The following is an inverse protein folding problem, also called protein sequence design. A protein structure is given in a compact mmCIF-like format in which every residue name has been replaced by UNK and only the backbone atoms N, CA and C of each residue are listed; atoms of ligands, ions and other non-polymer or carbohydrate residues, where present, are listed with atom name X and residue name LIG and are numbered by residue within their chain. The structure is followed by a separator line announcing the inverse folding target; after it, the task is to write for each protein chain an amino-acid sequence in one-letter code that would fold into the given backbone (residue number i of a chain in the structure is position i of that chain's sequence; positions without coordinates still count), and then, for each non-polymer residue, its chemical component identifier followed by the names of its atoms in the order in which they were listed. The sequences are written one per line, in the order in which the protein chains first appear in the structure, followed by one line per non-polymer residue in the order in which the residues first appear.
data_IF_522583042404
#
_entry.id   IF_522583042404
#
_cell.length_a   1.000
_cell.length_b   1.000
_cell.length_c   1.000
_cell.angle_alpha   90.00
_cell.angle_beta   90.00
_cell.angle_gamma   90.00
#
_symmetry.space_group_name_H-M   'P 1'
#
loop_
_entity.id
_entity.type
_entity.pdbx_description
1 polymer ?
#
# COMPACT_ATOMS: atom_id res chain seq x y z
N UNK A 1 -3.73 -36.41 -26.06
CA UNK A 1 -3.65 -34.79 -26.13
C UNK A 1 -3.62 -34.29 -25.20
N UNK A 2 -2.76 -34.05 -25.21
CA UNK A 2 -2.16 -32.75 -23.53
C UNK A 2 -2.93 -31.56 -23.46
N UNK A 3 -3.95 -31.45 -23.04
CA UNK A 3 -4.04 -29.71 -22.01
C UNK A 3 -3.41 -29.40 -20.99
N UNK A 4 -2.17 -29.21 -20.58
CA UNK A 4 -1.87 -28.49 -19.53
C UNK A 4 -2.35 -27.08 -20.19
N UNK A 5 -2.85 -26.30 -19.50
CA UNK A 5 -2.68 -24.31 -19.56
C UNK A 5 -1.29 -24.72 -18.86
N UNK A 6 -0.42 -24.50 -19.26
CA UNK A 6 1.03 -23.71 -18.75
C UNK A 6 0.72 -22.68 -18.74
N UNK A 7 0.00 -21.89 -17.71
CA UNK A 7 0.24 -20.75 -16.96
C UNK A 7 1.28 -19.98 -17.69
N UNK A 8 1.26 -18.76 -19.06
CA UNK A 8 2.46 -17.88 -19.25
C UNK A 8 2.97 -17.70 -18.22
N UNK A 9 4.45 -17.97 -18.21
CA UNK A 9 5.12 -17.70 -17.55
C UNK A 9 5.76 -16.55 -17.22
N UNK A 10 5.60 -15.92 -16.33
CA UNK A 10 6.46 -14.21 -16.11
C UNK A 10 7.39 -13.74 -16.11
N UNK A 11 7.45 -13.01 -17.20
CA UNK A 11 9.35 -12.52 -17.23
C UNK A 11 9.32 -11.11 -17.08
N UNK A 12 8.28 -10.31 -16.76
CA UNK A 12 8.13 -8.67 -16.60
C UNK A 12 7.06 -8.35 -15.59
N UNK A 13 7.37 -7.06 -14.49
CA UNK A 13 6.61 -6.56 -13.86
C UNK A 13 6.37 -5.18 -14.04
N UNK A 14 4.97 -4.69 -14.01
CA UNK A 14 5.22 -3.55 -14.62
C UNK A 14 4.31 -2.63 -13.45
N UNK A 15 4.51 -1.64 -12.39
CA UNK A 15 3.90 -1.41 -11.39
C UNK A 15 3.22 -0.26 -11.61
N UNK A 16 2.10 0.49 -11.30
CA UNK A 16 1.59 1.63 -10.85
C UNK A 16 2.33 2.20 -9.68
N UNK A 17 2.54 3.21 -9.16
CA UNK A 17 2.79 4.36 -8.43
C UNK A 17 2.33 4.59 -7.22
N UNK A 18 1.09 5.73 -7.28
CA UNK A 18 -0.22 6.39 -6.49
C UNK A 18 -0.92 5.20 -5.77
N UNK A 19 -0.43 5.05 -4.68
CA UNK A 19 -1.08 3.80 -3.92
C UNK A 19 -0.56 2.26 -4.48
N UNK A 20 -0.07 2.11 -4.95
CA UNK A 20 0.92 1.17 -5.38
C UNK A 20 1.57 0.65 -4.64
N UNK A 21 2.92 1.58 -4.85
CA UNK A 21 4.25 1.53 -4.75
C UNK A 21 4.43 3.13 -3.67
N UNK A 22 3.81 3.89 -3.56
CA UNK A 22 3.69 5.07 -2.99
C UNK A 22 2.84 5.74 -2.12
N UNK A 23 2.80 5.75 -1.01
CA UNK A 23 1.87 6.26 0.00
C UNK A 23 1.16 7.67 -0.26
N UNK A 24 0.66 8.20 -1.65
CA UNK A 24 0.63 9.72 -2.29
C UNK A 24 -0.82 9.92 -1.85
N UNK A 25 -1.97 9.29 -1.71
CA UNK A 25 -3.05 9.50 -1.39
C UNK A 25 -3.13 9.97 0.22
N UNK A 26 -2.76 9.12 1.28
CA UNK A 26 -2.57 9.76 2.43
C UNK A 26 -1.80 11.34 2.76
N UNK A 27 -1.04 11.40 2.13
CA UNK A 27 -0.46 13.05 2.18
C UNK A 27 -0.99 14.25 1.36
N UNK A 28 -1.98 13.72 0.53
CA UNK A 28 -2.37 14.43 -0.20
C UNK A 28 -3.72 14.84 -0.03
N UNK A 29 -4.35 14.21 1.22
CA UNK A 29 -5.35 14.23 1.02
C UNK A 29 -6.37 15.73 1.89
N UNK A 30 -5.55 16.43 2.25
CA UNK A 30 -6.08 17.30 2.34
C UNK A 30 -5.87 18.62 1.47
N UNK A 31 -5.36 18.34 0.71
CA UNK A 31 -5.31 19.38 -0.47
C UNK A 31 -6.32 19.96 -1.28
N UNK A 32 -6.93 18.71 -1.52
CA UNK A 32 -8.51 19.78 -1.98
C UNK A 32 -9.19 20.42 -0.71
N UNK A 33 -9.30 20.15 0.55
CA UNK A 33 -9.52 20.54 1.52
C UNK A 33 -9.28 22.22 1.72
N UNK A 34 -7.89 21.75 1.65
CA UNK A 34 -7.18 23.45 1.98
C UNK A 34 -7.08 24.24 0.47
N UNK A 35 -7.28 23.86 -1.23
CA UNK A 35 -7.65 24.47 -1.87
C UNK A 35 -9.10 25.04 -1.71
N UNK A 36 -9.94 24.37 -1.59
CA UNK A 36 -11.72 24.26 -1.55
C UNK A 36 -11.82 25.82 -0.33
N UNK A 37 -11.47 25.89 0.34
CA UNK A 37 -11.32 27.07 1.71
C UNK A 37 -10.45 28.49 1.14
N UNK A 38 -10.14 28.24 0.16
CA UNK A 38 -10.21 29.50 -0.31
C UNK A 38 -11.13 30.11 -1.58
N UNK A 39 -11.61 29.07 -1.77
CA UNK A 39 -12.85 29.78 -2.46
C UNK A 39 -13.99 29.76 -1.18
N UNK A 40 -14.22 29.56 -0.46
CA UNK A 40 -15.25 29.95 0.50
C UNK A 40 -15.84 28.70 0.61
N UNK A 41 -15.41 27.35 0.16
CA UNK A 41 -16.23 25.57 0.10
C UNK A 41 -15.88 24.90 0.76
N UNK A 42 -16.83 23.81 1.52
CA UNK A 42 -16.06 22.52 2.31
C UNK A 42 -16.60 21.69 1.53
N UNK A 43 -15.62 20.87 1.41
CA UNK A 43 -15.45 19.89 0.75
C UNK A 43 -16.06 18.68 1.23
N UNK A 44 -17.14 17.80 0.39
CA UNK A 44 -18.21 17.01 0.50
C UNK A 44 -17.91 15.55 0.16
N UNK A 45 -18.24 14.83 1.41
CA UNK A 45 -17.50 13.37 1.57
C UNK A 45 -18.43 12.38 -0.17
N UNK A 46 -19.84 13.10 -0.14
CA UNK A 46 -20.05 11.78 -0.96
C UNK A 46 -20.45 12.67 -2.60
N UNK A 47 -19.73 13.63 -2.92
CA UNK A 47 -18.96 14.23 -3.89
C UNK A 47 -17.88 13.58 -4.12
N UNK A 48 -16.85 13.36 -3.39
CA UNK A 48 -15.65 13.04 -3.45
C UNK A 48 -16.05 11.32 -3.85
N UNK A 49 -16.93 10.79 -2.68
CA UNK A 49 -17.19 8.85 -3.54
C UNK A 49 -17.73 9.29 -4.72
N UNK A 50 -18.51 10.09 -4.96
CA UNK A 50 -18.78 9.80 -6.69
C UNK A 50 -17.33 9.88 -7.69
N UNK A 51 -16.48 10.52 -7.02
CA UNK A 51 -15.48 10.77 -8.16
C UNK A 51 -14.27 9.29 -7.61
N UNK A 52 -14.55 8.61 -7.34
CA UNK A 52 -14.01 7.45 -7.56
C UNK A 52 -13.92 7.00 -8.39
N UNK A 53 -12.54 6.76 -8.99
CA UNK A 53 -12.13 5.98 -10.12
C UNK A 53 -12.39 6.55 -11.65
N UNK A 54 -12.92 7.90 -11.52
CA UNK A 54 -12.56 8.51 -12.09
C UNK A 54 -11.31 9.16 -13.03
N UNK A 55 -10.60 9.18 -13.86
CA UNK A 55 -9.57 9.85 -14.08
C UNK A 55 -9.15 11.16 -13.69
N UNK A 56 -8.12 11.82 -13.56
CA UNK A 56 -7.41 13.03 -12.61
C UNK A 56 -8.24 14.31 -13.89
N UNK A 57 -8.42 13.90 -14.90
CA UNK A 57 -8.83 14.80 -16.23
C UNK A 57 -10.52 15.11 -15.66
N UNK A 58 -11.53 13.57 -15.54
CA UNK A 58 -12.41 13.93 -15.15
C UNK A 58 -12.69 14.23 -13.45
N UNK A 59 -12.29 14.28 -12.42
CA UNK A 59 -11.85 14.51 -11.68
C UNK A 59 -12.02 16.38 -11.03
N UNK A 60 -11.10 16.34 -11.93
CA UNK A 60 -10.57 18.46 -12.18
C UNK A 60 -12.56 19.13 -13.07
N UNK A 61 -12.71 18.09 -13.70
CA UNK A 61 -13.99 18.66 -14.22
C UNK A 61 -15.00 18.74 -13.07
N UNK A 62 -15.11 17.46 -12.79
CA UNK A 62 -15.96 17.06 -11.57
C UNK A 62 -15.61 17.88 -10.12
N UNK A 63 -14.53 18.25 -9.92
CA UNK A 63 -14.33 19.28 -8.71
C UNK A 63 -14.69 20.82 -8.91
N UNK A 64 -14.41 21.32 -10.52
CA UNK A 64 -15.00 23.13 -10.45
C UNK A 64 -16.40 23.05 -10.63
N UNK A 65 -17.44 21.70 -11.50
CA UNK A 65 -18.73 21.84 -11.39
C UNK A 65 -19.40 21.84 -9.89
N UNK A 66 -18.60 20.63 -9.10
CA UNK A 66 -19.53 19.89 -7.72
C UNK A 66 -19.17 21.34 -6.76
N UNK A 67 -18.55 21.99 -6.66
CA UNK A 67 -18.57 23.34 -5.81
C UNK A 67 -18.68 24.44 -6.83
N UNK A 68 -18.95 24.75 -7.97
CA UNK A 68 -19.20 26.49 -8.59
C UNK A 68 -17.97 26.97 -8.23
N UNK A 69 -16.91 26.35 -8.71
CA UNK A 69 -15.20 27.07 -8.41
C UNK A 69 -15.29 28.38 -9.71
N UNK A 70 -14.90 29.23 -9.25
CA UNK A 70 -14.78 31.27 -10.37
C UNK A 70 -13.47 30.27 -11.36
N UNK A 71 -13.33 28.98 -11.79
CA UNK A 71 -12.25 28.58 -12.56
C UNK A 71 -12.61 27.77 -13.47
N UNK A 72 -11.77 27.29 -14.64
CA UNK A 72 -11.96 26.56 -15.66
C UNK A 72 -11.29 25.31 -15.21
N UNK A 73 -11.48 24.41 -15.38
CA UNK A 73 -10.52 22.69 -15.33
C UNK A 73 -9.22 22.46 -15.41
N UNK A 74 -8.85 23.66 -16.12
CA UNK A 74 -7.44 24.24 -16.46
C UNK A 74 -6.71 24.70 -15.71
N UNK A 75 -7.23 25.87 -15.10
CA UNK A 75 -7.00 26.76 -14.08
C UNK A 75 -6.82 26.12 -12.70
N UNK A 76 -8.12 25.39 -12.02
CA UNK A 76 -8.10 24.57 -11.34
C UNK A 76 -6.36 23.81 -11.23
N UNK A 77 -6.27 23.23 -12.46
CA UNK A 77 -5.04 22.11 -12.43
C UNK A 77 -3.45 22.91 -12.04
N UNK A 78 -3.73 24.11 -12.71
CA UNK A 78 -2.34 25.08 -12.67
C UNK A 78 -2.51 25.40 -10.99
N UNK A 79 -3.54 25.88 -10.28
CA UNK A 79 -3.52 26.01 -8.74
C UNK A 79 -3.05 25.23 -7.90
N UNK A 80 -3.96 24.15 -8.06
CA UNK A 80 -3.63 22.92 -6.78
C UNK A 80 -2.40 22.45 -7.07
N UNK A 81 -1.72 22.18 -8.27
CA UNK A 81 -0.80 20.78 -8.84
C UNK A 81 0.59 21.56 -7.60
N UNK A 82 0.95 22.65 -7.85
CA UNK A 82 2.02 23.13 -6.80
C UNK A 82 1.65 22.87 -5.26
N UNK A 83 0.55 22.76 -4.52
CA UNK A 83 0.25 22.32 -3.74
C UNK A 83 0.62 20.89 -3.45
N UNK A 84 0.26 20.15 -4.37
CA UNK A 84 0.76 18.51 -4.25
C UNK A 84 1.95 18.31 -4.29
N UNK A 85 3.09 19.13 -5.03
CA UNK A 85 4.09 18.96 -5.07
C UNK A 85 4.63 18.95 -3.86
N UNK A 86 4.18 20.12 -3.17
CA UNK A 86 5.27 19.99 -1.62
C UNK A 86 4.81 18.78 -0.61
N UNK A 87 4.06 17.95 -1.19
CA UNK A 87 3.64 16.96 0.14
C UNK A 87 3.75 15.57 -0.39
N UNK A 88 4.08 15.63 -2.39
CA UNK A 88 4.94 14.26 -2.61
C UNK A 88 6.04 13.86 -1.89
N UNK A 89 6.85 15.27 -1.62
CA UNK A 89 7.99 14.63 -1.20
C UNK A 89 7.77 13.97 0.56
N UNK A 90 6.91 14.10 1.04
CA UNK A 90 6.49 13.44 2.07
C UNK A 90 6.23 12.13 2.16
N UNK A 91 5.35 11.27 0.82
CA UNK A 91 5.14 10.36 0.68
C UNK A 91 6.40 9.20 0.51
N UNK A 92 5.83 7.75 1.52
CA UNK A 92 6.70 7.11 2.10
C UNK A 92 5.92 5.49 0.79
N UNK A 93 7.13 4.72 0.55
CA UNK A 93 7.04 3.58 0.37
C UNK A 93 5.69 2.58 0.84
N UNK A 94 5.37 2.00 0.00
CA UNK A 94 4.02 1.06 0.49
C UNK A 94 5.20 -0.10 1.34
N UNK A 95 3.99 -0.85 2.14
CA UNK A 95 4.61 -2.12 2.87
C UNK A 95 5.22 -2.93 1.65
N UNK A 96 6.48 -3.66 1.28
CA UNK A 96 6.54 -4.82 0.83
C UNK A 96 7.45 -3.80 -0.53
N UNK A 97 6.81 -2.20 -1.09
CA UNK A 97 7.98 -1.64 -2.06
C UNK A 97 9.13 -2.28 -2.55
N UNK A 98 9.62 -1.63 -1.55
CA UNK A 98 11.54 -1.68 -1.72
C UNK A 98 11.77 -2.78 -1.51
N UNK A 99 10.82 -4.01 -1.02
CA UNK A 99 11.49 -5.67 -0.91
C UNK A 99 11.62 -6.15 -1.93
N UNK A 100 10.13 -6.08 -2.30
CA UNK A 100 10.00 -6.15 -4.07
C UNK A 100 10.55 -5.86 -5.16
N UNK A 101 10.99 -4.41 -5.30
CA UNK A 101 11.49 -3.95 -6.07
C UNK A 101 13.37 -4.57 -6.13
N UNK A 102 14.19 -4.23 -4.83
CA UNK A 102 15.27 -5.12 -4.50
C UNK A 102 15.53 -6.13 -5.02
N UNK A 103 14.44 -7.15 -4.59
CA UNK A 103 14.57 -8.94 -5.26
C UNK A 103 14.26 -8.73 -6.89
N UNK A 104 13.52 -8.02 -7.37
CA UNK A 104 13.08 -8.38 -8.68
C UNK A 104 14.87 -7.87 -9.44
N UNK A 105 14.96 -6.62 -8.96
CA UNK A 105 16.70 -6.16 -9.60
C UNK A 105 17.73 -7.05 -9.26
N UNK A 106 17.63 -7.78 -8.18
CA UNK A 106 19.00 -8.95 -7.76
C UNK A 106 18.54 -9.91 -8.38
N UNK A 107 17.66 -10.11 -9.27
CA UNK A 107 17.62 -11.52 -10.41
C UNK A 107 17.34 -11.19 -11.53
N UNK A 108 17.80 -10.18 -11.88
CA UNK A 108 17.69 -9.34 -12.96
C UNK A 108 16.12 -9.22 -13.99
N UNK A 109 15.12 -9.65 -13.05
CA UNK A 109 13.79 -9.41 -13.75
C UNK A 109 13.65 -8.03 -13.97
N UNK A 110 13.44 -7.64 -15.42
CA UNK A 110 13.02 -6.17 -15.72
C UNK A 110 11.75 -5.88 -15.38
N UNK A 111 11.85 -4.78 -14.54
CA UNK A 111 10.15 -3.93 -14.08
C UNK A 111 9.99 -2.71 -14.33
N UNK A 112 9.21 -2.04 -14.64
CA UNK A 112 8.87 -0.52 -15.21
C UNK A 112 7.79 -0.13 -14.18
N UNK A 113 7.29 1.33 -14.42
CA UNK A 113 6.73 2.03 -13.46
C UNK A 113 6.15 2.55 -14.55
N UNK A 114 4.62 2.56 -14.50
CA UNK A 114 3.50 2.94 -15.49
C UNK A 114 2.34 4.11 -14.49
N UNK A 115 2.67 5.37 -14.61
CA UNK A 115 1.45 5.88 -13.67
C UNK A 115 0.80 7.10 -14.77
N UNK A 116 -0.78 7.03 -14.35
CA UNK A 116 -1.34 8.41 -14.74
C UNK A 116 -0.96 9.72 -14.85
N UNK A 117 0.32 10.09 -13.76
CA UNK A 117 0.99 10.93 -13.58
C UNK A 117 1.59 11.67 -14.69
N UNK A 118 1.75 12.88 -14.90
CA UNK A 118 2.57 13.56 -16.24
C UNK A 118 4.35 13.03 -16.02
N UNK A 119 4.88 12.66 -16.92
CA UNK A 119 6.30 12.39 -16.22
C UNK A 119 7.08 13.06 -15.10
N UNK A 120 7.25 14.39 -15.36
CA UNK A 120 7.38 15.83 -14.34
C UNK A 120 6.99 15.39 -12.75
N UNK A 121 5.97 15.02 -12.57
CA UNK A 121 5.39 14.97 -11.53
C UNK A 121 5.61 13.13 -10.35
N UNK A 122 6.15 12.59 -11.64
CA UNK A 122 6.62 10.86 -10.89
C UNK A 122 7.97 11.29 -11.17
N UNK A 123 8.71 12.21 -11.89
CA UNK A 123 10.45 12.53 -11.48
C UNK A 123 10.20 13.23 -9.88
N UNK A 124 9.32 14.28 -9.74
CA UNK A 124 9.17 14.81 -8.06
C UNK A 124 8.84 13.57 -6.80
N UNK A 125 7.63 13.09 -6.85
CA UNK A 125 7.48 11.93 -6.18
C UNK A 125 8.59 10.90 -5.96
N UNK A 126 8.93 10.26 -6.82
CA UNK A 126 10.58 9.48 -7.06
C UNK A 126 11.61 9.92 -6.28
N UNK A 127 11.61 10.96 -6.61
CA UNK A 127 13.34 11.52 -6.45
C UNK A 127 13.84 11.70 -5.12
N UNK A 128 13.72 11.51 -4.23
CA UNK A 128 13.84 11.22 -2.76
C UNK A 128 14.01 10.03 -2.22
N UNK A 129 14.05 8.82 -3.12
CA UNK A 129 13.32 7.09 -2.62
C UNK A 129 14.81 6.50 -3.22
N UNK A 130 15.72 6.19 -2.85
CA UNK A 130 17.59 5.81 -2.67
C UNK A 130 17.06 4.71 -4.17
N UNK A 131 17.64 5.22 -4.87
CA UNK A 131 17.78 3.68 -5.96
C UNK A 131 16.37 3.41 -6.82
N UNK A 132 15.34 4.02 -6.35
CA UNK A 132 14.34 3.69 -7.64
C UNK A 132 14.25 4.41 -8.91
N UNK A 133 15.24 5.22 -9.53
CA UNK A 133 15.11 5.92 -10.44
C UNK A 133 15.85 4.97 -11.35
N UNK A 134 17.12 4.33 -10.38
CA UNK A 134 17.67 3.63 -11.09
C UNK A 134 17.94 2.38 -11.83
N UNK A 135 16.70 1.42 -10.99
CA UNK A 135 16.22 0.40 -10.63
C UNK A 135 15.39 0.12 -11.74
N UNK A 136 14.06 1.28 -12.11
CA UNK A 136 13.14 0.52 -13.24
C UNK A 136 13.76 0.92 -14.63
N UNK A 137 13.51 -0.42 -15.54
CA UNK A 137 13.86 -0.53 -16.84
C UNK A 137 13.05 0.70 -17.77
N UNK A 138 12.22 1.05 -17.35
CA UNK A 138 11.24 2.33 -18.06
C UNK A 138 10.46 2.71 -17.17
N UNK A 139 10.22 4.17 -17.10
CA UNK A 139 9.62 5.22 -16.41
C UNK A 139 8.45 5.25 -17.55
N UNK A 140 7.27 5.66 -16.90
CA UNK A 140 6.00 6.14 -17.97
C UNK A 140 5.39 7.07 -17.67
N UNK A 141 5.01 7.99 -17.79
CA UNK A 141 3.94 8.80 -17.81
C UNK A 141 3.08 9.10 -18.16
N UNK A 142 1.77 9.46 -17.94
CA UNK A 142 0.45 9.73 -19.11
C UNK A 142 1.37 10.83 -20.19
N UNK A 143 2.01 11.67 -20.10
CA UNK A 143 2.21 12.24 -21.20
C UNK A 143 2.99 11.75 -22.56
N UNK A 144 3.46 10.66 -22.36
CA UNK A 144 4.65 9.73 -23.07
C UNK A 144 3.54 8.44 -23.66
N UNK A 145 2.15 8.50 -23.89
CA UNK A 145 1.30 7.44 -24.61
C UNK A 145 0.17 8.58 -25.14
N UNK A 146 -0.59 8.14 -26.03
CA UNK A 146 -1.59 8.37 -26.67
C UNK A 146 -2.88 8.60 -25.90
N UNK A 147 -3.00 7.89 -24.88
CA UNK A 147 -4.48 7.70 -24.02
C UNK A 147 -3.70 7.00 -22.37
N UNK A 148 -3.85 7.34 -21.31
CA UNK A 148 -3.89 6.71 -20.13
C UNK A 148 -4.85 5.93 -19.88
N UNK A 149 -4.59 5.32 -18.59
CA UNK A 149 -5.80 4.18 -17.93
C UNK A 149 -7.06 5.05 -17.74
N UNK A 150 -8.00 4.20 -18.33
CA UNK A 150 -8.21 2.45 -18.70
C UNK A 150 -7.40 2.21 -20.43
N UNK A 151 -6.99 3.04 -20.49
CA UNK A 151 -6.39 2.49 -21.55
C UNK A 151 -5.44 1.33 -21.73
N UNK A 152 -4.72 0.26 -22.48
CA UNK A 152 -3.88 -0.10 -22.18
C UNK A 152 -2.89 0.67 -22.72
N UNK A 153 -2.73 1.60 -23.40
CA UNK A 153 -1.64 2.01 -23.99
C UNK A 153 -0.52 2.45 -23.27
N UNK A 154 -0.36 2.87 -21.77
CA UNK A 154 0.90 2.46 -21.15
C UNK A 154 1.14 1.38 -20.51
N UNK A 155 0.61 0.46 -20.33
CA UNK A 155 1.03 -0.64 -20.46
C UNK A 155 2.02 -1.67 -21.48
N UNK A 156 1.34 -1.33 -22.48
CA UNK A 156 1.67 -1.95 -23.92
C UNK A 156 2.89 -0.86 -24.63
N UNK A 157 3.24 0.34 -24.31
CA UNK A 157 4.03 1.02 -24.20
C UNK A 157 5.46 0.26 -23.54
N UNK A 158 5.14 0.16 -21.72
CA UNK A 158 6.37 -0.08 -21.09
C UNK A 158 6.39 -1.79 -21.74
N UNK A 159 5.68 -2.84 -21.92
CA UNK A 159 6.19 -3.43 -22.03
C UNK A 159 6.97 -3.74 -23.52
N UNK A 160 6.46 -2.96 -23.99
CA UNK A 160 7.72 -2.41 -25.70
C UNK A 160 8.87 -1.94 -25.24
N UNK A 161 8.78 -1.24 -24.26
CA UNK A 161 10.42 -0.64 -24.17
C UNK A 161 11.09 -1.61 -23.26
N UNK A 162 10.45 -2.37 -22.61
CA UNK A 162 11.25 -3.68 -21.52
C UNK A 162 11.70 -4.85 -22.76
N UNK A 163 10.99 -4.41 -23.57
CA UNK A 163 11.13 -6.19 -24.99
C UNK A 163 10.41 -7.32 -24.80
N UNK A 164 9.83 -6.80 -24.46
CA UNK A 164 8.74 -8.26 -23.52
C UNK A 164 7.28 -7.65 -24.30
N UNK A 165 6.96 -8.97 -24.24
CA UNK A 165 5.63 -9.92 -24.73
C UNK A 165 4.67 -9.24 -24.16
N UNK A 166 3.35 -8.03 -24.08
CA UNK A 166 2.41 -8.32 -23.07
C UNK A 166 1.99 -9.57 -22.57
N UNK A 167 2.06 -10.61 -22.66
CA UNK A 167 1.62 -12.42 -21.99
C UNK A 167 2.20 -13.38 -20.62
N UNK A 168 3.47 -12.04 -21.05
CA UNK A 168 4.28 -12.40 -20.11
C UNK A 168 4.70 -11.21 -19.04
N UNK A 169 4.08 -10.58 -19.10
CA UNK A 169 3.89 -9.34 -18.08
C UNK A 169 2.95 -9.61 -17.29
N UNK A 170 3.53 -9.10 -15.51
CA UNK A 170 2.28 -8.62 -14.62
C UNK A 170 1.84 -7.53 -14.30
N UNK A 171 1.23 -7.06 -14.24
CA UNK A 171 0.80 -5.44 -13.69
C UNK A 171 0.41 -5.66 -12.30
N UNK A 172 0.84 -4.67 -11.51
CA UNK A 172 0.79 -4.44 -9.87
C UNK A 172 0.02 -2.74 -9.86
N UNK A 173 -1.27 -3.14 -9.23
CA UNK A 173 -2.06 -1.81 -9.44
C UNK A 173 -2.73 -1.95 -8.26
N UNK A 174 -3.23 -0.67 -7.55
CA UNK A 174 -4.31 -0.87 -6.75
C UNK A 174 -5.89 0.17 -7.08
N UNK A 175 -5.62 0.54 -8.45
CA UNK A 175 -7.33 1.07 -8.64
C UNK A 175 -7.97 0.01 -10.02
N UNK A 176 -9.40 0.42 -9.94
CA UNK A 176 -10.10 -0.42 -10.59
C UNK A 176 -9.71 0.29 -12.64
N UNK A 177 -9.13 1.43 -12.19
CA UNK A 177 -8.86 1.72 -13.75
C UNK A 177 -7.89 1.32 -14.07
N UNK A 178 -6.56 1.58 -13.75
CA UNK A 178 -5.61 0.52 -13.78
C UNK A 178 -5.68 -0.97 -14.07
N UNK A 179 -6.46 -1.69 -13.21
CA UNK A 179 -6.47 -2.96 -13.59
C UNK A 179 -7.14 -3.48 -14.69
N UNK A 180 -8.01 -2.47 -14.99
CA UNK A 180 -8.77 -2.34 -16.76
C UNK A 180 -7.85 -2.30 -17.47
N UNK A 181 -7.11 -1.16 -17.35
CA UNK A 181 -6.48 -0.99 -18.39
C UNK A 181 -5.30 -2.31 -18.86
N UNK A 182 -4.57 -2.88 -17.62
CA UNK A 182 -3.72 -4.32 -17.37
C UNK A 182 -4.16 -5.29 -18.24
N UNK A 183 -5.85 -5.53 -17.59
CA UNK A 183 -6.60 -6.38 -18.54
C UNK A 183 -6.93 -6.28 -20.07
N UNK A 184 -6.95 -5.02 -20.06
CA UNK A 184 -7.13 -4.73 -21.73
C UNK A 184 -5.58 -4.64 -22.48
N UNK A 185 -4.71 -5.02 -21.91
CA UNK A 185 -3.37 -5.25 -22.40
C UNK A 185 -3.07 -6.29 -22.89
N UNK A 186 -3.83 -7.75 -22.11
CA UNK A 186 -3.70 -8.85 -22.34
C UNK A 186 -2.47 -9.23 -21.04
N UNK A 187 -2.55 -8.80 -20.42
CA UNK A 187 -1.74 -8.79 -19.28
C UNK A 187 -2.36 -9.63 -17.85
N UNK A 188 -1.38 -10.14 -17.08
CA UNK A 188 -2.00 -10.95 -15.96
C UNK A 188 -1.95 -9.28 -14.80
N UNK A 189 -2.67 -9.50 -13.92
CA UNK A 189 -3.16 -8.44 -12.96
C UNK A 189 -3.09 -8.63 -11.22
N UNK A 190 -2.47 -8.11 -10.68
CA UNK A 190 -2.81 -8.00 -8.70
C UNK A 190 -2.80 -6.93 -8.51
N UNK A 191 -3.74 -6.93 -7.80
CA UNK A 191 -4.38 -5.51 -7.40
C UNK A 191 -4.39 -5.59 -6.16
N UNK A 192 -4.01 -4.51 -5.09
CA UNK A 192 -3.43 -4.21 -4.08
C UNK A 192 -4.38 -3.26 -3.91
N UNK A 193 -5.31 -3.17 -3.46
CA UNK A 193 -6.02 -1.72 -3.21
C UNK A 193 -6.43 -0.83 -2.06
N UNK A 194 -6.32 -0.13 -1.57
CA UNK A 194 -6.20 0.97 -0.43
C UNK A 194 -7.32 0.57 0.60
N UNK A 195 -8.26 0.53 -0.06
CA UNK A 195 -9.69 -0.31 0.98
C UNK A 195 -10.29 -1.20 -0.04
N UNK A 196 -10.37 -2.17 0.63
CA UNK A 196 -11.21 -3.37 -0.18
C UNK A 196 -12.85 -3.58 0.08
N UNK A 197 -13.17 -2.26 0.36
CA UNK A 197 -14.97 -2.01 0.09
C UNK A 197 -15.77 -2.28 -0.86
N UNK A 198 -14.29 -2.12 -1.80
CA UNK A 198 -15.08 -2.56 -3.30
C UNK A 198 -14.30 -3.91 -3.92
N UNK A 199 -14.46 -4.92 -3.08
CA UNK A 199 -13.83 -5.96 -4.09
C UNK A 199 -14.67 -6.78 -5.38
N UNK A 200 -15.77 -6.06 -5.31
CA UNK A 200 -16.45 -6.24 -6.78
C UNK A 200 -15.67 -5.86 -8.30
N UNK A 201 -15.04 -4.55 -7.86
CA UNK A 201 -14.18 -3.45 -8.80
C UNK A 201 -13.22 -4.09 -9.02
N UNK A 202 -12.51 -5.40 -7.99
CA UNK A 202 -11.27 -6.02 -8.54
C UNK A 202 -11.57 -7.24 -9.42
N UNK A 203 -13.20 -7.56 -9.68
CA UNK A 203 -13.44 -9.19 -9.46
C UNK A 203 -12.57 -9.56 -10.96
N UNK A 204 -12.09 -8.77 -12.31
CA UNK A 204 -11.45 -8.82 -12.97
C UNK A 204 -9.43 -8.65 -13.00
N UNK A 205 -9.39 -9.19 -11.83
CA UNK A 205 -7.99 -9.15 -11.25
C UNK A 205 -7.64 -10.59 -11.36
N UNK A 206 -6.28 -10.86 -11.86
CA UNK A 206 -6.10 -12.32 -11.74
C UNK A 206 -5.58 -12.65 -9.86
N UNK A 207 -5.46 -11.79 -9.26
CA UNK A 207 -5.14 -12.10 -7.68
C UNK A 207 -5.59 -10.97 -6.70
N UNK A 208 -5.70 -10.47 -5.76
CA UNK A 208 -6.30 -9.38 -4.86
C UNK A 208 -5.59 -9.39 -3.32
N UNK A 209 -4.42 -8.78 -3.29
CA UNK A 209 -3.83 -8.41 -1.82
C UNK A 209 -4.31 -7.30 -1.01
N UNK A 210 -4.02 -7.38 0.33
CA UNK A 210 -3.69 -6.16 1.16
C UNK A 210 -2.92 -5.48 1.12
N UNK A 211 -1.34 -6.37 0.87
CA UNK A 211 -0.22 -5.42 0.61
C UNK A 211 0.90 -6.45 0.18
N UNK A 212 1.87 -5.28 -0.54
CA UNK A 212 2.83 -6.03 -1.04
C UNK A 212 3.87 -7.12 -0.45
N UNK A 213 3.76 -6.84 0.85
CA UNK A 213 4.07 -7.97 2.23
C UNK A 213 3.74 -9.25 2.09
N UNK A 214 2.63 -9.64 1.51
CA UNK A 214 1.58 -10.81 0.92
C UNK A 214 2.07 -11.77 -0.67
N UNK A 215 2.32 -10.92 -1.33
CA UNK A 215 2.88 -10.67 -2.84
C UNK A 215 4.14 -12.30 -2.73
N UNK A 216 4.04 -13.25 -3.75
CA UNK A 216 4.37 -14.70 -3.79
C UNK A 216 4.89 -14.92 -5.11
N UNK A 217 6.25 -14.00 -5.39
CA UNK A 217 6.62 -14.27 -6.69
C UNK A 217 6.63 -15.78 -7.57
N UNK A 218 6.58 -16.80 -6.94
CA UNK A 218 7.09 -18.06 -7.31
C UNK A 218 5.40 -18.62 -7.61
N UNK A 219 4.42 -18.01 -7.53
CA UNK A 219 2.67 -17.99 -7.80
C UNK A 219 2.93 -17.42 -9.47
N UNK A 220 3.83 -16.91 -9.88
CA UNK A 220 4.01 -15.89 -11.29
C UNK A 220 4.99 -16.75 -12.18
N UNK A 221 5.48 -17.52 -11.21
CA UNK A 221 6.85 -18.36 -11.80
C UNK A 221 8.28 -17.46 -11.98
N UNK A 222 7.79 -16.44 -10.93
CA UNK A 222 9.29 -15.86 -10.98
C UNK A 222 10.07 -15.84 -9.54
N UNK A 223 11.50 -15.61 -9.27
CA UNK A 223 12.29 -16.06 -7.94
C UNK A 223 11.71 -15.76 -6.82
N UNK A 224 11.67 -17.13 -5.97
CA UNK A 224 11.42 -16.58 -4.66
C UNK A 224 11.91 -15.68 -3.72
N UNK A 225 11.35 -15.31 -2.85
CA UNK A 225 11.62 -14.56 -2.05
C UNK A 225 12.78 -15.54 -0.79
N UNK A 226 14.31 -15.45 -0.60
CA UNK A 226 15.18 -15.65 0.44
C UNK A 226 15.43 -15.13 1.79
N UNK A 227 14.36 -14.45 2.19
CA UNK A 227 14.61 -13.74 3.08
C UNK A 227 13.45 -13.73 4.08
N UNK A 228 12.82 -14.57 4.28
CA UNK A 228 12.12 -15.16 5.27
C UNK A 228 12.70 -16.40 6.06
N UNK A 229 12.49 -15.90 7.63
CA UNK A 229 13.10 -16.21 8.70
C UNK A 229 12.02 -16.94 9.87
N UNK A 230 11.85 -18.62 9.88
CA UNK A 230 11.26 -19.26 10.60
C UNK A 230 9.52 -18.64 10.12
N UNK A 231 9.22 -18.38 9.33
CA UNK A 231 7.55 -17.90 8.79
C UNK A 231 7.83 -16.32 9.05
N UNK A 232 8.76 -15.63 9.35
CA UNK A 232 8.37 -14.17 9.69
C UNK A 232 9.59 -13.68 8.80
N UNK A 233 9.19 -12.19 8.52
CA UNK A 233 9.84 -11.00 7.41
C UNK A 233 10.18 -10.52 8.68
N UNK A 234 11.29 -10.07 8.17
CA UNK A 234 12.13 -8.86 8.77
C UNK A 234 11.17 -7.49 8.01
N UNK A 235 10.56 -6.25 8.70
CA UNK A 235 10.59 -4.96 7.57
C UNK A 235 11.15 -3.55 8.55
N UNK A 236 10.73 -3.09 7.72
CA UNK A 236 11.46 -1.56 8.40
C UNK A 236 10.34 -0.97 9.27
N UNK A 237 10.78 -0.94 10.43
CA UNK A 237 10.17 -0.40 12.00
C UNK A 237 9.00 0.36 11.88
N UNK A 238 7.88 -0.36 12.36
CA UNK A 238 6.68 0.76 11.92
C UNK A 238 6.58 1.17 13.27
N UNK A 239 6.38 2.61 14.09
CA UNK A 239 5.82 2.71 15.41
C UNK A 239 4.73 3.51 15.64
N UNK A 240 3.50 2.71 16.12
CA UNK A 240 2.17 3.26 16.51
C UNK A 240 2.41 3.49 18.14
N UNK A 241 0.94 4.79 18.25
CA UNK A 241 0.82 4.63 19.61
C UNK A 241 -0.42 5.43 19.73
N UNK A 242 -1.09 5.55 21.24
CA UNK A 242 -2.35 5.41 21.48
C UNK A 242 -2.74 4.93 22.71
N UNK A 243 -4.05 4.91 22.71
CA UNK A 243 -4.87 4.71 24.13
C UNK A 243 -5.08 2.93 23.89
N UNK A 244 -4.65 2.38 24.29
CA UNK A 244 -5.08 0.46 24.51
C UNK A 244 -6.49 0.52 25.18
N UNK A 245 -7.41 0.32 24.91
CA UNK A 245 -8.75 0.22 25.58
C UNK A 245 -9.63 -1.14 24.93
N UNK A 246 -10.12 -1.96 25.68
CA UNK A 246 -11.15 -2.97 25.51
C UNK A 246 -10.33 -4.16 24.10
N UNK A 247 -9.02 -4.41 24.39
CA UNK A 247 -8.29 -5.26 23.73
C UNK A 247 -7.32 -4.42 22.13
N UNK A 248 -8.13 -3.18 22.07
CA UNK A 248 -7.95 -2.37 20.55
C UNK A 248 -6.92 -1.21 21.18
N UNK A 249 -6.04 -1.01 20.42
CA UNK A 249 -5.25 -0.09 20.42
C UNK A 249 -5.92 1.26 19.18
N UNK A 250 -6.62 2.59 19.98
CA UNK A 250 -7.03 3.09 19.17
C UNK A 250 -6.14 4.19 19.20
N UNK A 251 -5.62 4.40 17.88
CA UNK A 251 -4.25 5.32 17.67
C UNK A 251 -4.53 6.85 17.92
N UNK A 252 -3.56 7.80 18.59
CA UNK A 252 -4.30 8.94 18.42
C UNK A 252 -4.74 9.49 16.69
N UNK A 253 -5.55 10.82 16.84
CA UNK A 253 -5.88 10.81 15.67
C UNK A 253 -5.00 11.24 14.85
N UNK A 254 -4.69 11.02 13.79
CA UNK A 254 -2.93 11.21 13.12
C UNK A 254 -3.21 12.26 12.21
N UNK A 255 -2.39 12.85 12.46
CA UNK A 255 -1.77 13.90 11.78
C UNK A 255 -1.37 13.19 10.25
N UNK A 256 -1.58 13.83 9.18
CA UNK A 256 -1.39 13.56 7.64
C UNK A 256 0.01 12.80 7.43
N UNK A 257 1.21 13.14 8.30
CA UNK A 257 2.20 12.61 8.08
C UNK A 257 3.06 11.08 9.14
N UNK A 258 1.65 11.43 10.02
CA UNK A 258 2.11 10.05 10.86
C UNK A 258 1.05 9.12 10.33
N UNK A 259 0.03 8.82 10.11
CA UNK A 259 -1.00 8.28 9.54
C UNK A 259 -0.16 7.30 9.17
N UNK A 260 -0.89 5.76 9.23
CA UNK A 260 -0.13 4.67 9.23
C UNK A 260 -1.31 4.20 7.24
N UNK A 261 -0.33 3.66 6.58
CA UNK A 261 -0.63 3.21 5.05
C UNK A 261 -2.17 2.62 5.31
N UNK A 262 -2.77 2.58 4.55
CA UNK A 262 -4.06 1.35 4.58
C UNK A 262 -3.97 -0.02 4.42
N UNK A 263 -2.80 -0.63 3.01
CA UNK A 263 -1.84 -1.74 3.24
C UNK A 263 -1.53 -1.96 4.13
N UNK A 264 -1.62 -1.52 5.56
CA UNK A 264 -1.22 -2.32 6.69
C UNK A 264 -1.94 -2.78 7.46
N UNK A 265 -2.11 -4.25 6.48
CA UNK A 265 -2.77 -5.21 7.05
C UNK A 265 -2.09 -6.06 7.53
N UNK A 266 -2.60 -7.63 8.53
CA UNK A 266 -1.90 -9.10 8.02
C UNK A 266 -1.57 -9.32 9.91
N UNK A 267 -1.23 -10.04 10.03
CA UNK A 267 -0.13 -10.17 11.35
C UNK A 267 1.10 -9.65 11.38
N UNK A 268 1.58 -8.80 12.41
CA UNK A 268 3.00 -8.53 12.72
C UNK A 268 3.26 -8.76 13.59
N UNK A 269 4.81 -8.56 14.24
CA UNK A 269 5.08 -9.45 15.21
C UNK A 269 6.01 -8.03 15.87
N UNK A 270 6.01 -7.84 17.33
CA UNK A 270 7.11 -6.57 17.65
C UNK A 270 7.29 -6.62 19.40
N UNK A 271 6.89 -5.00 19.37
CA UNK A 271 7.38 -4.56 20.61
C UNK A 271 5.92 -3.44 21.24
N UNK A 272 5.97 -4.24 22.52
CA UNK A 272 4.62 -3.31 23.22
C UNK A 272 5.47 -2.04 24.51
N UNK A 273 4.89 -0.93 24.66
CA UNK A 273 5.55 -0.48 26.03
C UNK A 273 4.21 0.58 26.47
N UNK A 274 3.91 0.36 27.57
CA UNK A 274 2.75 1.05 28.39
C UNK A 274 3.90 2.29 29.18
N UNK A 275 3.05 3.36 29.78
CA UNK A 275 3.15 4.16 30.36
C UNK A 275 4.07 3.93 31.77
N UNK A 276 5.17 3.88 31.51
CA UNK A 276 6.09 3.95 32.72
C UNK A 276 6.73 2.48 32.95
N UNK A 277 6.27 1.78 32.15
CA UNK A 277 6.51 -0.29 32.02
C UNK A 277 8.01 -0.98 31.53
N UNK A 278 8.14 -1.64 32.00
CA UNK A 278 8.82 -2.91 30.85
C UNK A 278 8.50 -3.55 29.48
N UNK A 279 9.03 -3.44 28.44
CA UNK A 279 9.12 -3.39 27.01
C UNK A 279 8.51 -4.89 26.71
N UNK A 280 7.65 -5.16 26.28
CA UNK A 280 6.88 -6.79 26.62
C UNK A 280 7.02 -6.91 24.82
N UNK A 281 7.27 -8.27 24.59
CA UNK A 281 6.80 -8.97 23.31
C UNK A 281 5.20 -9.21 23.13
N UNK A 282 4.76 -8.69 21.24
CA UNK A 282 3.44 -9.06 21.61
C UNK A 282 3.33 -9.64 19.80
N UNK A 283 2.12 -9.97 19.59
CA UNK A 283 1.34 -9.97 18.10
C UNK A 283 0.68 -9.17 18.22
N UNK A 284 0.91 -8.66 16.49
CA UNK A 284 -0.53 -7.39 16.32
C UNK A 284 -1.01 -7.72 15.53
N UNK A 285 -2.16 -8.03 15.42
CA UNK A 285 -3.74 -7.94 14.35
C UNK A 285 -3.71 -7.20 14.10
N UNK A 286 -3.51 -6.63 12.46
CA UNK A 286 -4.14 -5.25 11.88
C UNK A 286 -5.32 -5.66 11.17
N UNK A 287 -6.44 -4.65 11.19
CA UNK A 287 -7.46 -5.49 9.95
C UNK A 287 -8.32 -4.34 9.38
N UNK A 288 -9.37 -4.19 9.30
CA UNK A 288 -10.15 -3.68 8.83
C UNK A 288 -11.61 -3.83 9.55
N UNK A 289 -12.93 -2.70 10.04
CA UNK A 289 -13.96 -2.99 10.38
C UNK A 289 -15.01 -2.29 9.23
N UNK A 290 -15.55 -3.15 8.26
CA UNK A 290 -15.97 -2.09 7.38
C UNK A 290 -17.65 -2.24 7.68
N UNK A 291 -18.27 -0.93 8.18
CA UNK A 291 -19.53 -0.63 7.94
C UNK A 291 -19.92 0.34 6.87
N UNK A 292 -21.60 0.26 6.77
CA UNK A 292 -21.98 0.68 5.45
C UNK A 292 -21.44 2.20 4.83
N UNK A 293 -20.96 2.79 5.71
CA UNK A 293 -20.71 4.27 5.47
C UNK A 293 -19.29 5.10 6.13
N UNK A 294 -18.58 3.82 6.69
CA UNK A 294 -17.54 3.87 7.40
C UNK A 294 -16.43 2.84 7.54
N UNK A 295 -14.98 2.74 7.19
CA UNK A 295 -13.97 1.97 7.52
C UNK A 295 -13.50 2.42 8.80
N UNK A 296 -13.56 1.62 9.74
CA UNK A 296 -11.93 1.66 10.55
C UNK A 296 -11.34 0.84 10.90
N UNK A 297 -10.04 1.13 11.18
CA UNK A 297 -8.85 0.43 11.39
C UNK A 297 -9.26 -0.43 12.73
N UNK A 298 -9.01 -1.62 12.84
CA UNK A 298 -8.33 -2.12 14.21
C UNK A 298 -7.25 -2.84 14.20
N UNK A 299 -6.60 -2.05 16.13
CA UNK A 299 -5.09 -2.77 15.79
C UNK A 299 -5.44 -3.38 17.16
N UNK A 300 -4.94 -4.68 17.36
CA UNK A 300 -5.79 -6.12 18.07
C UNK A 300 -4.19 -6.47 18.67
N UNK A 301 -3.51 -5.50 19.66
CA UNK A 301 -2.30 -6.22 20.18
C UNK A 301 -2.57 -7.53 20.88
N UNK A 302 -1.52 -8.62 21.17
CA UNK A 302 -1.74 -9.53 22.10
C UNK A 302 -0.50 -9.74 23.18
N UNK A 303 -0.14 -9.44 24.15
CA UNK A 303 1.03 -9.49 24.79
C UNK A 303 1.56 -10.74 25.28
N UNK A 304 2.60 -11.11 24.86
CA UNK A 304 3.35 -12.61 24.95
C UNK A 304 3.59 -12.94 26.22
N UNK A 305 3.69 -13.74 26.76
CA UNK A 305 3.23 -14.30 28.49
C UNK A 305 3.10 -13.39 29.73
N UNK A 306 1.70 -12.42 29.03
CA UNK A 306 1.62 -11.58 30.49
C UNK A 306 -0.62 -11.76 30.18
N UNK A 307 -0.71 -11.56 31.39
CA UNK A 307 -2.21 -11.21 30.98
C UNK A 307 -2.68 -9.47 30.35
N UNK A 308 -3.54 -9.23 29.76
CA UNK A 308 -3.49 -8.30 29.41
C UNK A 308 -4.75 -7.34 30.14
N UNK A 309 -5.89 -8.24 31.36
CA UNK A 309 -6.40 -7.78 31.99
C UNK A 309 -6.18 -6.34 33.21
N UNK A 310 -4.68 -6.38 33.41
CA UNK A 310 -4.31 -5.24 34.26
C UNK A 310 -4.13 -3.63 33.35
N UNK A 311 -4.25 -3.80 32.40
CA UNK A 311 -4.03 -2.70 31.36
C UNK A 311 -4.75 -1.78 30.57
N UNK A 312 -5.76 -2.40 30.72
CA UNK A 312 -7.26 -1.24 30.07
C UNK A 312 -6.81 0.26 30.29
N UNK A 313 -7.16 1.04 29.57
CA UNK A 313 -7.30 2.25 29.23
C UNK A 313 -5.83 3.00 29.42
N UNK A 314 -4.59 2.42 29.28
CA UNK A 314 -3.61 2.72 29.45
C UNK A 314 -2.98 3.42 27.72
N UNK A 315 -1.95 4.13 27.80
CA UNK A 315 -1.40 4.96 26.74
C UNK A 315 -0.67 3.60 26.20
N UNK A 316 -0.30 3.08 25.02
CA UNK A 316 0.68 2.36 25.16
C UNK A 316 1.52 2.62 23.34
N UNK A 317 2.15 2.43 23.50
CA UNK A 317 3.63 2.21 22.12
C UNK A 317 3.49 0.61 21.63
N UNK A 318 3.64 0.91 20.32
CA UNK A 318 4.25 -0.44 19.67
C UNK A 318 5.12 0.07 18.70
N UNK A 319 6.02 -1.26 18.67
CA UNK A 319 7.13 -1.60 17.69
C UNK A 319 7.23 -2.19 16.58
N UNK A 320 6.61 -2.46 15.50
CA UNK A 320 6.41 -3.52 14.29
C UNK A 320 7.63 -3.71 13.81
N UNK A 321 8.23 -5.03 13.92
CA UNK A 321 9.97 -5.48 13.48
C UNK A 321 9.75 -6.70 12.35
N UNK A 322 8.71 -7.19 12.71
CA UNK A 322 8.63 -8.41 11.80
C UNK A 322 6.94 -8.56 11.38
N UNK A 323 6.71 -9.14 9.88
CA UNK A 323 5.56 -9.57 9.36
C UNK A 323 5.25 -11.01 9.16
N UNK A 324 4.62 -11.87 10.04
CA UNK A 324 3.93 -12.82 10.32
C UNK A 324 3.12 -13.31 8.87
N UNK A 325 3.70 -14.62 8.21
CA UNK A 325 2.97 -15.31 7.02
C UNK A 325 2.24 -16.12 7.70
N UNK A 326 0.79 -15.96 7.41
CA UNK A 326 0.08 -17.31 7.91
C UNK A 326 -0.38 -18.02 6.40
N UNK A 327 -0.34 -19.32 6.06
CA UNK A 327 -1.20 -20.23 4.86
C UNK A 327 -2.52 -19.78 5.10
N UNK A 328 -2.80 -18.75 5.05
CA UNK A 328 -4.46 -18.84 5.36
C UNK A 328 -4.47 -19.56 3.79
N UNK A 329 -5.39 -20.66 3.22
CA UNK A 329 -6.56 -21.07 2.66
C UNK A 329 -7.48 -20.40 2.39
N UNK A 330 -7.99 -20.01 1.26
CA UNK A 330 -9.41 -19.25 0.40
C UNK A 330 -10.19 -19.31 1.60
N UNK A 331 -10.59 -18.07 2.66
CA UNK A 331 -11.29 -18.13 3.70
C UNK A 331 -11.73 -16.27 4.15
N UNK A 332 -12.62 -16.01 4.07
CA UNK A 332 -13.38 -14.56 4.32
C UNK A 332 -12.42 -13.34 4.72
N UNK A 333 -12.15 -12.63 4.16
CA UNK A 333 -11.27 -11.53 3.50
C UNK A 333 -11.57 -10.37 4.17
N UNK A 334 -13.04 -10.20 5.42
CA UNK A 334 -13.55 -8.84 5.86
C UNK A 334 -13.18 -9.27 7.07
N UNK A 335 -12.67 -9.62 8.29
CA UNK A 335 -12.48 -9.58 9.50
C UNK A 335 -11.36 -9.89 10.12
N UNK A 336 -10.48 -9.08 11.06
CA UNK A 336 -9.88 -9.11 12.07
C UNK A 336 -8.76 -10.58 11.56
N UNK A 337 -7.82 -10.87 11.89
CA UNK A 337 -6.95 -12.39 12.10
C UNK A 337 -6.87 -12.34 13.26
N UNK A 338 -7.60 -13.79 13.71
CA UNK A 338 -7.67 -14.26 15.44
C UNK A 338 -5.90 -14.55 15.78
N UNK A 339 -5.52 -13.90 16.69
CA UNK A 339 -4.08 -14.26 16.81
C UNK A 339 -4.62 -16.05 17.33
N UNK A 340 -3.29 -17.14 16.87
CA UNK A 340 -3.45 -18.21 17.59
C UNK A 340 -2.04 -18.49 18.33
N UNK A 341 -2.39 -19.57 19.18
CA UNK A 341 -1.21 -20.07 19.56
C UNK A 341 0.26 -20.49 19.35
N UNK A 342 0.27 -20.94 17.68
CA UNK A 342 0.93 -21.00 16.93
C UNK A 342 1.85 -19.57 16.36
N UNK A 343 0.73 -18.40 16.40
CA UNK A 343 1.53 -17.33 15.92
C UNK A 343 1.76 -16.50 16.98
N UNK A 344 1.75 -17.00 18.19
CA UNK A 344 2.32 -16.47 19.81
C UNK A 344 3.69 -17.51 19.52
N UNK A 345 3.83 -18.12 19.72
CA UNK A 345 5.11 -19.27 19.48
C UNK A 345 5.97 -18.99 18.31
N UNK A 346 5.50 -18.62 17.43
CA UNK A 346 6.57 -18.18 16.08
C UNK A 346 7.35 -16.88 16.58
N UNK A 347 6.16 -15.73 17.24
CA UNK A 347 6.66 -14.44 17.63
C UNK A 347 7.62 -14.63 18.34
N UNK A 348 7.43 -15.62 19.74
CA UNK A 348 7.92 -15.50 20.57
C UNK A 348 9.83 -15.95 20.40
N UNK A 349 10.16 -16.86 19.68
CA UNK A 349 10.94 -17.47 18.79
C UNK A 349 11.71 -16.03 17.53
N UNK A 350 11.34 -15.80 16.89
CA UNK A 350 11.85 -14.61 15.93
C UNK A 350 11.82 -13.75 16.64
N UNK A 351 11.48 -12.76 18.05
CA UNK A 351 11.90 -11.85 18.64
C UNK A 351 12.75 -12.20 19.27
N UNK A 352 13.32 -13.24 19.97
CA UNK A 352 15.07 -13.41 19.75
C UNK A 352 16.06 -13.36 18.85
N UNK A 353 15.85 -13.16 17.91
CA UNK A 353 16.79 -13.35 16.43
C UNK A 353 17.21 -11.99 16.20
N UNK A 354 18.48 -11.68 15.91
CA UNK A 354 19.45 -10.36 15.71
C UNK A 354 18.52 -9.57 14.88
N UNK A 355 17.54 -10.58 13.88
CA UNK A 355 17.37 -9.80 12.62
C UNK A 355 15.74 -8.83 12.97
N UNK A 356 15.37 -9.20 13.84
CA UNK A 356 14.07 -8.45 14.97
C UNK A 356 14.96 -7.46 16.00
N UNK A 357 16.18 -7.79 16.19
CA UNK A 357 16.49 -6.80 17.30
C UNK A 357 17.15 -5.49 16.89
N UNK A 358 16.08 -4.48 16.65
CA UNK A 358 16.46 -3.00 16.21
C UNK A 358 17.37 -1.90 17.45
N UNK A 359 18.80 -2.45 17.25
CA UNK A 359 19.46 -1.42 18.06
C UNK A 359 19.39 0.32 17.48
N UNK A 360 18.76 0.60 16.79
CA UNK A 360 18.26 1.94 16.06
C UNK A 360 16.85 2.71 16.90
N UNK A 361 16.61 2.19 17.73
CA UNK A 361 15.12 2.17 18.79
C UNK A 361 15.54 1.91 20.21
N UNK A 362 17.05 2.67 20.79
CA UNK A 362 17.18 3.52 21.79
C UNK A 362 15.95 4.56 22.92
N UNK A 363 16.02 5.24 21.99
CA UNK A 363 14.48 5.70 22.69
C UNK A 363 13.10 4.81 22.75
N UNK A 364 13.37 3.63 22.28
CA UNK A 364 11.77 2.83 22.57
C UNK A 364 12.07 1.80 24.01
N UNK A 365 13.35 1.33 24.02
CA UNK A 365 14.10 0.80 24.59
C UNK A 365 14.75 1.63 26.48
N UNK A 366 14.91 2.43 26.34
CA UNK A 366 15.29 3.29 26.85
C UNK A 366 14.47 3.77 27.67
#
# INVERSE_FOLDING_TARGET
MEDSHSMARISAVIFDLDGTLLNTEQVTKSILKEFLAKYGKVQDSDKERKRLGLTFKESSIAIVNDYDLPLTPEQFVQEIIPMYHGKWLLAKALPGANRLMKHLHKHGVPFALASNSLGKNIDGKISHHDGWKERFTVILGSDQVKSGKPSPDIFLEAAKRMEVDPLHCLVIEDSPVGVKAGKAAGMKVVAVPSLQIESDSYSIADSTLHSLLEFQPEQWGLPQFGDWVDNTLPIEPIHLAGVFSNGLLQTYADNELTALPDQIWGLYIGWAKFDGQKVFKAVISIGWSVCRCNSKRKIQPCILNESDADKDDSKMQLLLVGYLQRSCGAGNILNNLDILDEDKLTAVTALNLPAYSHQSCTSFFV
#
